data_IF_800383223915
#
_entry.id   IF_800383223915
#
_cell.length_a   1.000
_cell.length_b   1.000
_cell.length_c   1.000
_cell.angle_alpha   90.00
_cell.angle_beta   90.00
_cell.angle_gamma   90.00
#
_symmetry.space_group_name_H-M   'P 1'
#
loop_
_entity.id
_entity.type
_entity.pdbx_description
1 polymer ?
#
# COMPACT_ATOMS: atom_id res chain seq x y z
N UNK A 1 31.38 -58.51 25.58
CA UNK A 1 31.21 -57.25 26.13
C UNK A 1 31.65 -56.06 25.46
N UNK A 2 32.65 -55.77 25.81
CA UNK A 2 33.15 -54.68 25.28
C UNK A 2 33.22 -54.13 24.12
N UNK A 3 33.38 -55.04 23.01
CA UNK A 3 32.88 -54.66 21.85
C UNK A 3 31.45 -54.09 21.09
N UNK A 4 30.56 -54.91 21.72
CA UNK A 4 29.63 -54.42 21.74
C UNK A 4 29.00 -52.64 22.30
N UNK A 5 29.23 -52.42 23.11
CA UNK A 5 29.64 -50.89 23.89
C UNK A 5 30.19 -50.26 22.67
N UNK A 6 31.42 -50.27 22.12
CA UNK A 6 31.81 -49.75 21.60
C UNK A 6 31.08 -49.52 19.83
N UNK A 7 30.41 -50.63 19.41
CA UNK A 7 29.40 -50.56 18.11
C UNK A 7 28.30 -49.94 18.32
N UNK A 8 27.64 -49.79 19.72
CA UNK A 8 26.39 -48.70 19.88
C UNK A 8 27.40 -47.50 20.67
N UNK A 9 27.93 -47.37 20.87
CA UNK A 9 28.47 -45.78 21.00
C UNK A 9 28.69 -45.21 19.31
N UNK A 10 29.11 -45.38 18.69
CA UNK A 10 29.89 -45.04 17.24
C UNK A 10 28.43 -45.38 16.45
N UNK A 11 27.22 -45.79 16.59
CA UNK A 11 26.16 -45.70 16.19
C UNK A 11 24.85 -44.70 16.41
N UNK A 12 25.22 -44.48 17.52
CA UNK A 12 24.98 -43.25 18.78
C UNK A 12 25.20 -42.06 18.49
N UNK A 13 26.99 -41.88 18.11
CA UNK A 13 27.34 -40.97 17.82
C UNK A 13 27.00 -40.53 16.04
N UNK A 14 26.93 -41.23 15.51
CA UNK A 14 26.39 -41.16 14.09
C UNK A 14 25.11 -40.67 13.56
N UNK A 15 24.41 -41.34 14.45
CA UNK A 15 22.38 -41.00 14.39
C UNK A 15 22.61 -39.66 15.15
N UNK A 16 23.18 -39.16 15.79
CA UNK A 16 23.32 -37.88 16.99
C UNK A 16 23.78 -36.58 16.21
N UNK A 17 24.77 -37.24 14.80
CA UNK A 17 25.21 -36.15 13.92
C UNK A 17 24.58 -35.89 13.20
N UNK A 18 23.65 -36.87 12.15
CA UNK A 18 23.00 -36.97 11.13
C UNK A 18 21.65 -35.91 11.42
N UNK A 19 20.81 -35.92 12.83
CA UNK A 19 19.83 -35.67 13.41
C UNK A 19 19.64 -34.24 13.55
N UNK A 20 20.98 -33.53 14.35
CA UNK A 20 21.42 -32.43 14.74
C UNK A 20 21.52 -31.66 13.34
N UNK A 21 22.20 -31.96 12.34
CA UNK A 21 22.70 -31.61 10.77
C UNK A 21 21.14 -31.13 9.93
N UNK A 22 19.97 -32.02 10.43
CA UNK A 22 19.18 -31.99 9.84
C UNK A 22 18.10 -31.00 10.28
N UNK A 23 18.08 -30.93 11.46
CA UNK A 23 17.62 -29.63 12.46
C UNK A 23 17.99 -28.70 11.97
N UNK A 24 19.05 -27.85 11.44
CA UNK A 24 19.66 -27.16 11.32
C UNK A 24 20.02 -27.00 9.66
N UNK A 25 19.31 -27.81 8.76
CA UNK A 25 18.84 -27.30 7.96
C UNK A 25 17.54 -27.08 7.32
N UNK A 26 16.66 -27.53 8.14
CA UNK A 26 15.44 -27.27 8.31
C UNK A 26 14.86 -26.12 8.59
N UNK A 27 15.53 -25.73 9.70
CA UNK A 27 15.42 -24.13 10.43
C UNK A 27 16.23 -22.97 9.49
N UNK A 28 17.00 -23.47 8.97
CA UNK A 28 17.53 -22.33 7.80
C UNK A 28 17.34 -22.43 6.51
N UNK A 29 16.52 -23.43 6.30
CA UNK A 29 15.28 -23.48 4.97
C UNK A 29 14.30 -22.57 5.15
N UNK A 30 13.92 -23.27 6.34
CA UNK A 30 12.33 -22.19 6.97
C UNK A 30 12.56 -20.69 6.87
N UNK A 31 13.89 -20.42 7.64
CA UNK A 31 14.06 -18.57 7.79
C UNK A 31 14.44 -18.29 6.41
N UNK A 32 14.91 -18.93 5.42
CA UNK A 32 14.93 -18.52 3.76
C UNK A 32 13.60 -18.39 3.37
N UNK A 33 12.65 -19.29 3.23
CA UNK A 33 11.24 -19.40 3.07
C UNK A 33 10.93 -17.89 3.50
N UNK A 34 10.50 -17.93 4.64
CA UNK A 34 10.20 -16.75 4.96
C UNK A 34 10.68 -15.20 4.55
N UNK A 35 12.19 -15.25 4.73
CA UNK A 35 12.86 -14.18 4.22
C UNK A 35 12.83 -13.75 2.92
N UNK A 36 12.07 -14.83 1.34
CA UNK A 36 11.42 -14.89 0.01
C UNK A 36 10.13 -14.60 0.09
N UNK A 37 8.84 -13.99 0.76
CA UNK A 37 8.39 -13.77 1.10
C UNK A 37 7.82 -12.55 1.60
N UNK A 38 8.78 -11.66 1.35
CA UNK A 38 8.35 -9.96 2.00
C UNK A 38 8.13 -9.47 0.39
N UNK A 39 6.61 -9.22 0.27
CA UNK A 39 6.27 -8.70 -0.81
C UNK A 39 6.08 -7.10 0.04
N UNK A 40 5.37 -6.08 -1.28
CA UNK A 40 5.58 -4.96 -1.15
C UNK A 40 4.19 -4.87 -1.04
N UNK A 41 3.26 -3.78 -0.44
CA UNK A 41 2.31 -3.53 -0.17
C UNK A 41 1.82 -2.85 -1.11
N UNK A 42 0.38 -3.00 -1.46
CA UNK A 42 0.14 -2.68 -2.66
C UNK A 42 -1.61 -1.82 -2.47
N UNK A 43 -1.67 -0.40 -2.84
CA UNK A 43 -2.71 0.51 -2.53
C UNK A 43 -3.72 0.25 -3.82
N UNK A 44 -4.94 0.52 -3.59
CA UNK A 44 -6.24 0.69 -4.18
C UNK A 44 -6.67 1.94 -3.79
N UNK A 45 -6.72 2.39 -4.94
CA UNK A 45 -7.82 3.62 -4.69
C UNK A 45 -9.04 3.54 -6.27
N UNK A 46 -10.03 4.24 -5.24
CA UNK A 46 -11.83 5.04 -5.96
C UNK A 46 -11.06 4.80 -7.69
N UNK A 47 -10.37 5.69 -7.85
CA UNK A 47 -9.77 6.51 -9.19
C UNK A 47 -8.74 6.54 -9.49
N UNK A 48 -8.01 6.52 -10.79
CA UNK A 48 -6.68 7.06 -10.63
C UNK A 48 -6.51 9.02 -11.19
N UNK A 49 -7.77 9.17 -11.91
CA UNK A 49 -8.09 10.62 -12.37
C UNK A 49 -9.59 10.81 -11.49
N UNK A 50 -9.10 11.85 -11.02
CA UNK A 50 -10.67 12.54 -9.95
C UNK A 50 -10.66 14.26 -10.83
N UNK A 51 -11.77 14.53 -11.12
CA UNK A 51 -12.15 16.08 -11.27
C UNK A 51 -12.90 16.56 -9.73
N UNK A 52 -12.65 17.67 -9.69
CA UNK A 52 -13.19 18.75 -8.37
C UNK A 52 -13.59 19.76 -9.06
N UNK A 53 -14.44 20.45 -8.19
CA UNK A 53 -14.06 22.25 -8.51
C UNK A 53 -13.68 22.72 -7.62
N UNK A 54 -12.83 24.16 -8.10
CA UNK A 54 -11.90 24.75 -7.43
C UNK A 54 -12.57 25.25 -6.01
N UNK A 55 -11.98 25.37 -4.81
CA UNK A 55 -12.54 25.92 -3.87
C UNK A 55 -13.30 24.43 -2.99
N UNK A 56 -13.47 23.06 -3.46
CA UNK A 56 -13.82 22.24 -2.71
C UNK A 56 -12.79 21.43 -2.02
N UNK A 57 -13.89 20.83 -0.67
CA UNK A 57 -13.18 20.41 0.27
C UNK A 57 -12.38 18.69 0.25
N UNK A 58 -11.58 18.34 0.15
CA UNK A 58 -11.29 16.69 0.20
C UNK A 58 -11.08 16.18 0.88
N UNK A 59 -11.90 14.98 0.96
CA UNK A 59 -11.75 13.34 2.01
C UNK A 59 -10.87 12.49 1.34
N UNK A 60 -9.94 12.64 1.75
CA UNK A 60 -8.83 11.51 1.35
C UNK A 60 -8.93 10.58 1.62
N UNK A 61 -9.55 10.11 2.56
CA UNK A 61 -9.80 8.66 3.06
C UNK A 61 -10.87 8.30 2.12
N UNK A 62 -11.93 8.53 1.72
CA UNK A 62 -12.76 8.39 0.67
C UNK A 62 -12.57 7.92 -0.76
N UNK A 63 -11.12 8.39 -0.93
CA UNK A 63 -10.41 8.40 -2.13
C UNK A 63 -9.61 7.28 -2.10
N UNK A 64 -9.21 6.32 -1.51
CA UNK A 64 -8.13 5.23 -0.90
C UNK A 64 -9.53 3.88 -0.66
N UNK A 65 -9.28 2.82 -0.99
CA UNK A 65 -10.02 1.82 -1.00
C UNK A 65 -9.36 0.75 -0.12
N UNK A 66 -8.00 0.84 -0.49
CA UNK A 66 -7.32 -0.60 0.59
C UNK A 66 -5.95 -0.20 0.36
N UNK A 67 -5.61 -0.55 1.25
CA UNK A 67 -3.94 -0.94 1.28
C UNK A 67 -3.65 -1.90 2.23
N UNK A 68 -3.43 -3.00 1.42
CA UNK A 68 -2.92 -4.35 1.95
C UNK A 68 -1.21 -5.19 1.56
N UNK A 69 -0.92 -5.58 2.54
CA UNK A 69 0.34 -6.40 2.33
C UNK A 69 0.07 -7.65 2.78
N UNK A 70 1.03 -8.75 2.03
CA UNK A 70 0.51 -10.05 2.03
C UNK A 70 0.81 -10.72 3.57
N UNK A 71 1.98 -10.31 4.16
CA UNK A 71 2.52 -10.06 5.56
C UNK A 71 1.31 -9.77 6.63
N UNK A 72 1.79 -8.52 6.61
CA UNK A 72 0.89 -7.51 7.38
C UNK A 72 -0.84 -7.39 7.41
N UNK A 73 -1.18 -8.14 6.29
CA UNK A 73 -2.53 -7.74 6.27
C UNK A 73 -3.14 -6.35 5.71
N UNK A 74 -4.32 -5.95 6.40
CA UNK A 74 -4.60 -4.74 5.98
C UNK A 74 -3.61 -3.74 6.76
N UNK A 75 -2.83 -2.59 6.59
CA UNK A 75 -2.51 -1.47 6.96
C UNK A 75 -2.72 -0.40 6.56
N UNK A 76 -4.47 0.02 6.03
CA UNK A 76 -4.69 1.30 5.71
C UNK A 76 -4.38 2.61 6.69
N UNK A 77 -4.32 2.06 7.65
CA UNK A 77 -4.05 3.18 9.08
C UNK A 77 -2.77 3.84 9.13
N UNK A 78 -2.00 2.80 8.53
CA UNK A 78 -0.44 3.37 7.98
C UNK A 78 -0.09 4.44 6.49
N UNK A 79 -1.31 4.13 6.04
CA UNK A 79 -1.34 5.44 4.92
C UNK A 79 -1.21 7.04 5.31
N UNK A 80 -0.15 7.31 4.40
CA UNK A 80 -0.21 8.94 4.63
C UNK A 80 -0.12 9.46 3.38
N UNK A 81 0.00 10.45 2.93
CA UNK A 81 -0.94 11.40 1.61
C UNK A 81 0.14 13.15 1.65
N UNK A 82 0.29 13.33 0.60
CA UNK A 82 0.23 15.00 0.49
C UNK A 82 -1.03 15.46 0.47
N UNK A 83 -1.15 17.29 1.16
CA UNK A 83 -2.09 17.48 0.51
C UNK A 83 -2.42 18.33 -0.85
N UNK A 84 -3.57 18.40 -1.14
CA UNK A 84 -3.64 19.63 -2.45
C UNK A 84 -4.26 20.89 -2.20
N UNK A 85 -3.79 21.81 -3.11
CA UNK A 85 -4.97 22.76 -3.16
C UNK A 85 -5.58 23.75 -3.80
N UNK A 86 -6.57 23.04 -3.31
CA UNK A 86 -7.86 23.15 -4.43
C UNK A 86 -8.22 24.68 -4.16
N UNK A 87 -7.51 25.59 -3.89
CA UNK A 87 -7.75 26.94 -4.61
C UNK A 87 -7.30 27.19 -6.00
N UNK A 88 -6.16 26.45 -6.61
CA UNK A 88 -5.41 26.50 -7.17
C UNK A 88 -6.29 25.61 -8.58
N UNK A 89 -6.37 26.19 -9.97
CA UNK A 89 -7.19 25.35 -10.62
C UNK A 89 -6.02 24.70 -11.75
N UNK A 90 -6.21 23.76 -12.20
CA UNK A 90 -5.12 22.83 -13.30
C UNK A 90 -5.35 21.59 -12.20
N UNK A 91 -3.98 20.58 -12.79
CA UNK A 91 -3.86 18.89 -12.69
C UNK A 91 -2.30 19.20 -11.05
N UNK A 92 -3.12 18.45 -10.19
CA UNK A 92 -2.19 18.00 -9.04
C UNK A 92 -1.98 17.11 -8.71
N UNK A 93 -1.01 16.11 -8.47
CA UNK A 93 -0.59 14.59 -8.15
C UNK A 93 -0.98 14.57 -6.12
N UNK A 94 -1.87 13.65 -5.99
CA UNK A 94 -2.51 13.49 -4.82
C UNK A 94 -1.48 11.74 -4.56
N UNK A 95 -0.63 12.08 -3.81
CA UNK A 95 0.15 10.67 -3.82
C UNK A 95 0.11 10.16 -2.02
N UNK A 96 -0.26 8.71 -2.18
CA UNK A 96 -0.46 8.17 -0.94
C UNK A 96 1.11 7.37 -0.75
N UNK A 97 1.13 6.86 0.48
CA UNK A 97 2.55 6.16 0.64
C UNK A 97 1.87 5.64 1.87
N UNK A 98 2.31 4.10 1.39
CA UNK A 98 2.05 3.22 2.92
C UNK A 98 3.98 2.52 3.12
N UNK A 99 3.90 2.32 3.69
CA UNK A 99 5.39 1.45 4.46
C UNK A 99 4.53 0.17 5.23
N UNK A 100 5.15 -1.02 5.04
CA UNK A 100 5.04 -2.39 5.68
C UNK A 100 6.17 -2.27 7.06
N UNK A 101 5.48 -3.55 7.81
CA UNK A 101 6.90 -3.85 9.17
C UNK A 101 7.91 -3.82 8.66
N UNK A 102 8.81 -4.78 7.76
CA UNK A 102 9.40 -4.81 6.56
C UNK A 102 10.53 -3.65 6.10
N UNK A 103 9.70 -2.68 6.05
CA UNK A 103 10.25 -1.29 5.53
C UNK A 103 9.93 -1.52 3.94
N UNK A 104 9.39 -2.09 3.38
CA UNK A 104 8.93 -1.81 2.15
C UNK A 104 7.72 -0.87 1.90
N UNK A 105 8.02 0.46 1.26
CA UNK A 105 7.06 1.53 0.95
C UNK A 105 6.92 1.48 -0.58
N UNK A 106 5.36 1.39 -0.77
CA UNK A 106 4.59 1.92 -1.68
C UNK A 106 4.08 3.00 -1.89
N UNK A 107 4.19 3.66 -3.15
CA UNK A 107 3.46 4.88 -3.47
C UNK A 107 2.31 4.72 -4.68
N UNK A 108 1.58 5.51 -4.63
CA UNK A 108 0.39 5.48 -5.59
C UNK A 108 -0.19 7.15 -6.04
N UNK A 109 0.00 7.12 -6.89
CA UNK A 109 -0.62 8.74 -7.61
C UNK A 109 -2.02 8.56 -8.08
N UNK A 110 -3.14 9.76 -7.54
CA UNK A 110 -3.84 9.98 -8.20
C UNK A 110 -3.94 11.54 -8.70
N UNK A 111 -4.60 11.55 -9.73
CA UNK A 111 -4.74 12.92 -10.49
C UNK A 111 -5.48 13.86 -10.24
N UNK A 112 -5.24 14.71 -9.75
CA UNK A 112 -6.62 15.84 -9.20
C UNK A 112 -6.58 16.75 -9.89
N UNK A 113 -8.12 16.52 -11.19
CA UNK A 113 -8.34 18.09 -11.74
C UNK A 113 -9.06 19.10 -11.08
N UNK A 114 -8.65 20.22 -10.84
CA UNK A 114 -9.44 21.34 -9.91
C UNK A 114 -9.71 22.36 -11.41
N UNK A 115 -10.68 22.51 -11.48
CA UNK A 115 -11.90 23.20 -12.26
C UNK A 115 -12.33 24.34 -11.87
N UNK A 116 -12.64 25.50 -12.82
CA UNK A 116 -12.89 26.58 -12.27
C UNK A 116 -14.32 26.49 -12.72
N UNK A 117 -15.02 26.99 -10.39
CA UNK A 117 -16.70 27.23 -11.22
C UNK A 117 -17.29 28.30 -11.81
N UNK A 118 -17.72 27.91 -12.72
CA UNK A 118 -18.16 28.88 -14.25
C UNK A 118 -19.73 29.30 -13.49
N UNK A 119 -20.02 30.62 -13.05
CA UNK A 119 -21.23 30.43 -12.23
C UNK A 119 -22.00 31.45 -13.52
N UNK A 120 -22.78 30.35 -14.39
CA UNK A 120 -23.78 30.45 -15.40
C UNK A 120 -24.80 31.69 -14.44
N UNK A 121 -24.52 33.33 -14.42
CA UNK A 121 -25.73 33.89 -13.93
C UNK A 121 -26.33 34.28 -15.57
N UNK A 122 -27.65 33.44 -15.68
CA UNK A 122 -28.67 33.80 -16.71
C UNK A 122 -28.48 35.07 -16.73
N UNK A 123 -28.16 35.65 -18.09
CA UNK A 123 -28.53 36.89 -18.51
C UNK A 123 -29.47 36.87 -18.74
N UNK A 124 -30.61 37.67 -17.81
CA UNK A 124 -32.11 37.86 -18.01
C UNK A 124 -32.25 39.21 -19.03
N UNK A 125 -32.45 38.71 -20.06
CA UNK A 125 -31.92 39.97 -21.24
C UNK A 125 -33.49 40.65 -20.71
N UNK A 126 -32.90 42.06 -20.49
CA UNK A 126 -33.81 43.59 -20.58
C UNK A 126 -34.72 43.34 -21.85
N UNK A 127 -35.57 42.93 -22.08
CA UNK A 127 -35.96 43.39 -23.60
C UNK A 127 -36.72 44.70 -22.89
N UNK A 128 -36.51 45.75 -24.32
CA UNK A 128 -36.96 47.01 -24.05
C UNK A 128 -38.42 47.54 -24.02
N UNK A 129 -39.98 47.26 -23.39
CA UNK A 129 -40.89 47.74 -23.45
C UNK A 129 -40.96 49.02 -24.40
N UNK A 130 -41.32 48.78 -26.17
CA UNK A 130 -41.71 49.42 -26.56
C UNK A 130 -43.22 50.16 -26.30
N UNK A 131 -43.27 51.66 -25.91
CA UNK A 131 -44.39 52.16 -25.81
C UNK A 131 -44.93 52.69 -27.10
N UNK A 132 -45.78 52.35 -27.99
CA UNK A 132 -47.40 53.14 -28.28
C UNK A 132 -47.71 53.89 -27.78
#
# INVERSE_FOLDING_TARGET
>A
MYVLIIICMVILSYFGTKLVANINDYSVQKSMETKRKNNVPVIETVADDITISQNTSINYNELINSAIDEEDGNILANVTHNDIDTSKVGLQNLIYTVTDSDGNTTAKTVHITIEKVVNNESQQGDEPMEQS
#
